data_IF_007064275750
#
_entry.id   IF_007064275750
#
_cell.length_a   1.000
_cell.length_b   1.000
_cell.length_c   1.000
_cell.angle_alpha   90.00
_cell.angle_beta   90.00
_cell.angle_gamma   90.00
#
_symmetry.space_group_name_H-M   'P 1'
#
loop_
_entity.id
_entity.type
_entity.pdbx_description
1 polymer ?
#
# COMPACT_ATOMS: atom_id res chain seq x y z
N UNK A 1 -15.09 -24.73 1.28
CA UNK A 1 -14.58 -25.14 3.12
C UNK A 1 -14.22 -24.10 3.50
N UNK A 2 -14.97 -22.61 3.50
CA UNK A 2 -14.26 -21.54 4.09
C UNK A 2 -14.98 -20.64 5.05
N UNK A 3 -16.63 -20.55 4.93
CA UNK A 3 -17.15 -19.80 5.06
C UNK A 3 -17.63 -20.26 6.66
N UNK A 4 -17.78 -21.45 6.94
CA UNK A 4 -18.04 -21.49 8.63
C UNK A 4 -17.30 -21.15 9.75
N UNK A 5 -15.71 -21.10 10.04
CA UNK A 5 -15.39 -20.38 10.77
C UNK A 5 -15.46 -19.05 11.00
N UNK A 6 -16.13 -18.09 9.93
CA UNK A 6 -15.86 -16.87 10.00
C UNK A 6 -17.11 -16.24 10.92
N UNK A 7 -18.11 -17.22 10.17
CA UNK A 7 -19.79 -17.11 10.33
C UNK A 7 -20.01 -17.61 12.23
N UNK A 8 -19.27 -18.30 12.33
CA UNK A 8 -18.86 -18.28 14.04
C UNK A 8 -18.05 -17.29 15.19
N UNK A 9 -16.97 -17.00 14.04
CA UNK A 9 -16.35 -15.89 14.96
C UNK A 9 -17.23 -15.00 14.92
N UNK A 10 -17.79 -14.08 14.23
CA UNK A 10 -18.67 -13.32 14.07
C UNK A 10 -20.17 -13.33 14.68
N UNK A 11 -20.31 -14.42 15.13
CA UNK A 11 -21.81 -14.92 15.85
C UNK A 11 -21.07 -14.22 17.36
N UNK A 12 -19.65 -15.32 18.05
CA UNK A 12 -18.71 -15.03 18.86
C UNK A 12 -19.02 -13.37 19.47
N UNK A 13 -18.18 -12.92 18.54
CA UNK A 13 -17.70 -11.36 18.79
C UNK A 13 -19.30 -10.39 18.81
N UNK A 14 -20.49 -11.17 18.41
CA UNK A 14 -22.22 -10.23 18.24
C UNK A 14 -22.50 -10.29 19.66
N UNK A 15 -21.95 -11.62 20.55
CA UNK A 15 -22.43 -12.12 21.64
C UNK A 15 -21.10 -11.30 22.94
N UNK A 16 -20.69 -10.46 22.27
CA UNK A 16 -19.71 -9.92 23.49
C UNK A 16 -20.24 -8.80 23.64
N UNK A 17 -20.60 -8.08 25.29
CA UNK A 17 -20.75 -6.73 25.16
C UNK A 17 -19.52 -5.90 25.01
N UNK A 18 -19.09 -5.96 23.89
CA UNK A 18 -17.82 -4.69 23.59
C UNK A 18 -17.74 -2.96 23.98
N UNK A 19 -17.43 -3.08 24.96
CA UNK A 19 -16.73 -1.48 25.44
C UNK A 19 -16.50 -0.65 24.13
N UNK A 20 -16.56 0.26 24.19
CA UNK A 20 -16.24 1.79 23.04
C UNK A 20 -14.80 1.36 22.74
N UNK A 21 -13.48 1.00 23.69
CA UNK A 21 -12.56 1.17 23.32
C UNK A 21 -12.07 -0.42 22.94
N UNK A 22 -13.24 -1.20 22.99
CA UNK A 22 -12.66 -2.84 22.66
C UNK A 22 -13.29 -2.79 20.82
N UNK A 23 -13.87 -2.04 20.55
CA UNK A 23 -14.97 -1.46 19.36
C UNK A 23 -13.75 -0.57 18.31
N UNK A 24 -12.92 0.38 19.12
CA UNK A 24 -11.92 0.74 18.67
C UNK A 24 -10.95 0.16 18.30
N UNK A 25 -9.63 -0.37 19.05
CA UNK A 25 -9.19 -1.17 19.25
C UNK A 25 -9.24 -2.59 17.61
N UNK A 26 -10.55 -3.11 17.69
CA UNK A 26 -11.41 -4.17 16.56
C UNK A 26 -11.51 -3.19 14.71
N UNK A 27 -11.78 -1.77 15.05
CA UNK A 27 -11.61 -0.93 14.13
C UNK A 27 -10.54 -0.73 13.49
N UNK A 28 -9.13 -0.52 14.15
CA UNK A 28 -7.92 -0.52 14.38
C UNK A 28 -7.07 -1.43 13.76
N UNK A 29 -7.84 -2.66 14.38
CA UNK A 29 -6.95 -3.97 13.73
C UNK A 29 -7.70 -4.09 12.29
N UNK A 30 -8.78 -4.34 11.92
CA UNK A 30 -9.43 -4.51 10.36
C UNK A 30 -8.56 -3.61 9.63
N UNK A 31 -8.30 -2.17 9.89
CA UNK A 31 -7.88 -1.05 8.98
C UNK A 31 -6.43 -1.37 8.82
N UNK A 32 -5.96 -1.90 9.76
CA UNK A 32 -4.15 -2.80 9.74
C UNK A 32 -4.34 -3.85 8.69
N UNK A 33 -5.49 -4.47 8.78
CA UNK A 33 -5.37 -5.89 7.90
C UNK A 33 -5.78 -5.31 6.19
N UNK A 34 -6.70 -3.86 6.18
CA UNK A 34 -6.63 -3.64 5.02
C UNK A 34 -5.32 -3.02 4.50
N UNK A 35 -4.47 -2.03 5.40
CA UNK A 35 -3.80 -0.98 5.07
C UNK A 35 -2.55 -1.60 3.61
N UNK A 36 -2.00 -2.48 3.38
CA UNK A 36 -1.19 -2.79 3.00
C UNK A 36 -1.71 -3.38 1.07
N UNK A 37 -3.14 -3.86 1.18
CA UNK A 37 -3.60 -3.95 -0.01
C UNK A 37 -4.09 -2.84 -0.55
N UNK A 38 -4.55 -1.77 0.06
CA UNK A 38 -5.14 -0.73 0.16
C UNK A 38 -4.27 0.58 -0.54
N UNK A 39 -3.09 0.72 -0.24
CA UNK A 39 -1.79 1.35 -1.18
C UNK A 39 -1.45 0.69 -2.41
N UNK A 40 -1.54 -0.13 -2.37
CA UNK A 40 -1.32 -1.08 -3.54
C UNK A 40 -2.18 -0.81 -4.34
N UNK A 41 -3.33 -1.38 -4.14
CA UNK A 41 -4.78 -0.99 -5.38
C UNK A 41 -4.99 0.43 -5.53
N UNK A 42 -4.64 1.49 -4.78
CA UNK A 42 -4.72 3.30 -4.84
C UNK A 42 -3.36 3.01 -6.14
N UNK A 43 -2.55 2.71 -6.26
CA UNK A 43 -1.11 2.50 -6.87
C UNK A 43 -1.69 2.08 -8.49
N UNK A 44 -1.97 1.10 -8.67
CA UNK A 44 -2.54 0.46 -10.22
C UNK A 44 -3.53 0.99 -10.51
N UNK A 45 -4.16 1.57 -9.46
CA UNK A 45 -5.84 2.59 -10.25
C UNK A 45 -4.87 3.58 -10.84
N UNK A 46 -4.17 4.13 -10.10
CA UNK A 46 -3.99 5.35 -10.08
C UNK A 46 -3.18 5.72 -11.79
N UNK A 47 -2.31 4.32 -12.30
CA UNK A 47 -1.83 4.22 -13.17
C UNK A 47 -2.39 4.19 -14.71
N UNK A 48 -3.29 3.87 -14.97
CA UNK A 48 -4.48 4.11 -16.01
C UNK A 48 -3.77 3.36 -16.95
N UNK A 49 -3.85 3.67 -18.56
CA UNK A 49 -3.67 3.02 -19.39
C UNK A 49 -1.86 2.57 -19.46
N UNK A 50 -1.56 1.49 -20.25
CA UNK A 50 -0.04 1.08 -20.24
C UNK A 50 0.49 1.73 -21.25
N UNK A 51 0.68 2.72 -21.25
CA UNK A 51 1.67 3.12 -22.17
C UNK A 51 2.88 3.25 -21.48
N UNK A 52 4.17 2.38 -22.67
CA UNK A 52 5.67 2.26 -21.89
C UNK A 52 6.22 3.99 -21.50
N UNK A 53 6.84 3.75 -20.44
CA UNK A 53 7.51 4.93 -20.14
C UNK A 53 8.69 5.23 -20.50
N UNK A 54 9.27 4.57 -21.16
CA UNK A 54 10.82 4.17 -22.15
C UNK A 54 10.51 4.75 -23.31
N UNK A 55 9.84 4.35 -24.05
CA UNK A 55 9.64 4.61 -25.92
C UNK A 55 8.11 4.80 -25.94
N UNK A 56 7.10 5.19 -25.28
CA UNK A 56 5.47 5.70 -25.40
C UNK A 56 4.74 4.72 -26.43
N UNK A 57 5.29 3.61 -26.73
CA UNK A 57 4.64 2.32 -27.02
C UNK A 57 3.15 1.77 -26.33
N UNK A 58 2.27 2.08 -26.82
CA UNK A 58 0.81 1.58 -26.20
C UNK A 58 1.08 0.29 -26.35
N UNK A 59 1.76 -1.00 -26.68
CA UNK A 59 1.83 -2.14 -26.87
C UNK A 59 2.46 -2.38 -26.08
N UNK A 60 1.97 -3.31 -24.47
CA UNK A 60 2.56 -3.98 -23.38
C UNK A 60 1.85 -5.20 -22.85
N UNK A 61 2.70 -6.07 -22.59
CA UNK A 61 1.80 -6.84 -21.61
C UNK A 61 2.59 -7.22 -19.98
N UNK A 62 1.56 -7.80 -19.80
CA UNK A 62 1.87 -8.09 -18.48
C UNK A 62 2.50 -9.55 -18.10
N UNK A 63 3.41 -9.36 -17.58
CA UNK A 63 4.80 -9.93 -17.02
C UNK A 63 4.76 -10.56 -15.74
N UNK A 64 3.97 -10.95 -14.74
CA UNK A 64 4.00 -11.28 -13.64
C UNK A 64 3.62 -10.03 -12.57
N UNK A 65 3.96 -10.47 -11.19
CA UNK A 65 4.24 -9.52 -10.45
C UNK A 65 5.40 -9.42 -9.50
N UNK A 66 5.74 -8.40 -8.92
CA UNK A 66 6.93 -7.91 -7.87
C UNK A 66 6.26 -6.87 -6.83
N UNK A 67 7.17 -7.23 -5.39
CA UNK A 67 6.66 -6.26 -4.73
C UNK A 67 5.31 -5.47 -4.56
N UNK A 68 4.14 -6.34 -4.88
CA UNK A 68 3.05 -6.21 -4.90
C UNK A 68 2.09 -5.75 -5.79
N UNK A 69 2.98 -5.41 -6.88
CA UNK A 69 2.41 -4.41 -7.85
C UNK A 69 2.70 -5.48 -9.56
N UNK A 70 1.99 -4.73 -10.57
CA UNK A 70 1.98 -5.30 -11.86
C UNK A 70 3.08 -5.11 -13.00
N UNK A 71 3.69 -6.15 -12.80
CA UNK A 71 5.35 -5.75 -13.95
C UNK A 71 4.40 -5.52 -15.30
N UNK A 72 4.86 -4.96 -15.95
CA UNK A 72 4.85 -4.76 -17.86
C UNK A 72 6.05 -5.12 -18.23
N UNK A 73 5.46 -5.58 -19.54
CA UNK A 73 6.96 -5.69 -20.51
C UNK A 73 6.89 -4.92 -21.92
N UNK A 74 7.43 -3.97 -22.49
CA UNK A 74 7.06 -3.00 -23.04
C UNK A 74 7.65 -4.33 -24.98
N UNK A 75 6.58 -4.36 -25.59
CA UNK A 75 7.51 -5.32 -26.70
C UNK A 75 8.25 -4.34 -28.11
N UNK A 76 7.91 -3.33 -28.06
CA UNK A 76 8.94 -2.28 -28.80
C UNK A 76 10.64 -2.80 -28.43
N UNK A 77 10.48 -1.41 -26.86
CA UNK A 77 11.91 -1.41 -26.26
C UNK A 77 12.39 -2.59 -25.47
N UNK A 78 11.29 -3.29 -25.09
CA UNK A 78 11.76 -4.61 -24.49
C UNK A 78 12.17 -4.45 -23.09
N UNK A 79 11.96 -3.10 -22.48
CA UNK A 79 12.10 -2.43 -20.83
C UNK A 79 11.06 -3.22 -20.14
N UNK A 80 11.18 -3.49 -18.70
CA UNK A 80 10.08 -3.62 -17.76
C UNK A 80 9.65 -2.12 -17.28
N UNK A 81 9.20 -2.18 -16.81
CA UNK A 81 8.20 -1.16 -16.05
C UNK A 81 6.80 -1.73 -15.29
N UNK A 82 6.24 -1.04 -13.81
CA UNK A 82 5.09 -0.79 -13.22
C UNK A 82 5.05 0.36 -12.87
N UNK A 83 3.40 0.46 -12.21
CA UNK A 83 2.77 1.41 -11.98
C UNK A 83 3.63 2.72 -11.35
N UNK A 84 4.70 2.47 -10.81
CA UNK A 84 5.59 3.14 -10.09
C UNK A 84 6.74 3.72 -10.97
N UNK A 85 7.05 3.25 -12.15
CA UNK A 85 8.53 3.64 -12.92
C UNK A 85 8.09 4.88 -14.09
N UNK A 86 9.27 6.12 -13.21
CA UNK A 86 9.18 7.29 -13.96
C UNK A 86 8.69 7.83 -12.55
N UNK A 87 7.92 7.66 -11.65
CA UNK A 87 7.32 8.30 -10.43
C UNK A 87 8.49 8.65 -9.36
N UNK A 88 8.35 9.51 -8.06
CA UNK A 88 9.65 10.21 -7.42
C UNK A 88 9.33 9.05 -6.31
N UNK A 89 8.41 8.09 -6.35
CA UNK A 89 7.96 6.94 -5.64
C UNK A 89 8.47 5.66 -5.81
N UNK A 90 9.13 5.52 -7.32
CA UNK A 90 9.88 4.00 -7.77
C UNK A 90 11.18 3.83 -6.73
N UNK A 91 10.99 2.52 -6.75
CA UNK A 91 12.03 1.89 -5.64
C UNK A 91 11.63 2.12 -4.13
N UNK A 92 10.56 2.70 -3.56
CA UNK A 92 10.92 2.75 -2.38
C UNK A 92 10.04 1.92 -2.06
N UNK A 93 10.54 1.45 -0.84
CA UNK A 93 10.14 -0.04 -0.24
C UNK A 93 8.81 0.66 1.03
N UNK A 94 8.48 -0.86 1.61
CA UNK A 94 7.54 -0.86 3.11
C UNK A 94 5.86 -0.25 1.99
N UNK A 95 5.71 -0.27 1.13
CA UNK A 95 4.10 0.41 0.68
C UNK A 95 2.71 0.29 1.32
N UNK A 96 2.85 -0.49 2.04
CA UNK A 96 1.85 -1.20 3.01
C UNK A 96 1.86 0.04 4.33
N UNK A 97 3.08 0.50 4.35
CA UNK A 97 2.92 1.63 5.38
C UNK A 97 2.80 2.94 4.92
N UNK A 98 2.89 3.22 4.12
CA UNK A 98 2.96 4.55 3.30
C UNK A 98 1.24 5.26 3.20
N UNK A 99 0.18 5.00 3.37
CA UNK A 99 -1.20 5.45 3.69
C UNK A 99 -1.02 6.08 5.11
N UNK A 100 -0.50 5.13 6.28
CA UNK A 100 -0.24 5.72 7.69
C UNK A 100 0.56 7.01 7.97
N UNK A 101 1.90 6.56 6.61
CA UNK A 101 2.95 7.89 6.63
C UNK A 101 2.52 9.10 5.98
N UNK A 102 1.45 9.00 4.53
CA UNK A 102 0.89 10.27 4.43
C UNK A 102 -0.28 10.38 5.21
N UNK A 103 -0.49 10.47 6.24
CA UNK A 103 -1.33 10.67 7.23
C UNK A 103 -0.19 11.31 8.36
N UNK A 104 0.52 10.94 8.82
CA UNK A 104 1.48 11.71 9.55
C UNK A 104 2.12 13.09 8.99
N UNK A 105 2.62 13.28 7.35
CA UNK A 105 2.43 14.19 6.46
C UNK A 105 1.32 15.11 6.80
N UNK A 106 0.24 15.05 6.64
CA UNK A 106 -0.79 16.05 6.88
C UNK A 106 -0.78 16.33 8.05
N UNK A 107 -1.12 15.59 9.19
CA UNK A 107 -0.58 16.37 10.64
C UNK A 107 0.58 16.86 10.87
N UNK A 108 1.76 17.07 9.87
CA UNK A 108 3.00 17.97 10.32
C UNK A 108 3.46 17.03 11.01
N UNK A 109 3.98 15.71 11.37
CA UNK A 109 4.59 15.37 12.07
C UNK A 109 5.73 15.36 11.93
N UNK A 110 6.85 15.56 13.09
CA UNK A 110 8.27 15.31 12.64
C UNK A 110 8.52 14.29 12.32
N UNK A 111 9.71 13.98 11.28
CA UNK A 111 10.70 12.88 11.25
C UNK A 111 10.92 11.32 11.89
N UNK A 112 11.08 11.74 13.02
CA UNK A 112 10.97 11.00 13.52
C UNK A 112 9.47 10.63 14.58
N UNK A 113 8.99 11.47 14.84
CA UNK A 113 7.06 10.62 15.46
C UNK A 113 7.08 10.10 14.09
N UNK A 114 6.71 10.67 12.90
CA UNK A 114 6.58 9.67 12.04
C UNK A 114 6.68 8.31 11.60
N UNK A 115 8.63 8.28 12.08
CA UNK A 115 9.46 6.90 12.07
C UNK A 115 8.73 5.97 13.17
N UNK A 116 8.41 6.39 14.18
CA UNK A 116 7.85 5.40 15.23
C UNK A 116 6.16 4.91 15.27
N UNK A 117 5.28 6.18 14.91
CA UNK A 117 4.24 6.16 14.44
C UNK A 117 4.21 4.78 13.14
N UNK A 118 4.86 4.43 12.41
CA UNK A 118 4.42 3.66 11.58
C UNK A 118 5.90 2.66 11.48
N UNK A 119 6.34 2.14 12.47
CA UNK A 119 7.51 1.67 12.85
C UNK A 119 8.43 0.87 11.44
N UNK A 120 9.32 2.31 11.14
CA UNK A 120 10.52 2.05 10.29
C UNK A 120 11.63 2.96 10.74
N UNK A 121 12.92 2.66 10.29
CA UNK A 121 14.09 3.26 10.99
C UNK A 121 14.04 4.92 10.34
N UNK A 122 14.25 5.82 11.83
CA UNK A 122 14.08 7.27 10.68
C UNK A 122 15.09 7.62 9.64
N UNK A 123 15.96 6.96 9.12
CA UNK A 123 16.85 6.98 8.00
C UNK A 123 16.13 6.66 6.74
N UNK A 124 15.11 5.77 7.06
CA UNK A 124 13.45 5.44 6.08
C UNK A 124 12.64 6.62 5.55
N UNK A 125 11.77 6.74 7.09
CA UNK A 125 11.45 8.22 7.08
C UNK A 125 11.74 9.27 6.74
N UNK A 126 13.22 9.62 6.82
CA UNK A 126 13.70 10.84 6.43
C UNK A 126 13.89 10.88 5.13
N UNK A 127 14.38 9.70 4.51
CA UNK A 127 14.10 9.52 2.75
C UNK A 127 12.83 9.67 2.53
N UNK A 128 11.68 9.54 2.66
CA UNK A 128 10.29 9.33 2.48
C UNK A 128 9.90 10.93 2.83
N UNK A 129 10.30 11.51 3.37
CA UNK A 129 10.11 13.10 3.60
C UNK A 129 10.51 13.90 2.32
N UNK A 130 11.70 12.92 1.66
CA UNK A 130 11.73 14.36 0.01
C UNK A 130 11.10 13.38 -0.49
N UNK A 131 10.45 12.72 -0.95
CA UNK A 131 9.88 11.84 -1.87
C UNK A 131 8.44 12.12 -2.18
N UNK A 132 7.92 12.13 -1.19
CA UNK A 132 6.35 12.34 -0.70
C UNK A 132 6.35 13.83 -0.78
#
# INVERSE_FOLDING_TARGET
MGTSGFQHLFRALAQLPLSADEIACLRDWLAALEAPGRCLALIEQAKGRCACPHCGNARCHRSGHANGLQRYRCIACRHSFNALTGTPLARLRHREKWLPYFQCLIESRTVRAAAERVAVAKSTSFRWRHRF
#
